data_IF_034844806293
#
_entry.id   IF_034844806293
#
_cell.length_a   1.000
_cell.length_b   1.000
_cell.length_c   1.000
_cell.angle_alpha   90.00
_cell.angle_beta   90.00
_cell.angle_gamma   90.00
#
_symmetry.space_group_name_H-M   'P 1'
#
loop_
_entity.id
_entity.type
_entity.pdbx_description
1 polymer ?
#
# COMPACT_ATOMS: atom_id res chain seq x y z
N UNK A 1 3.33 -9.61 -9.46
CA UNK A 1 4.58 -9.49 -10.12
C UNK A 1 5.38 -10.36 -8.86
N UNK A 2 6.53 -10.95 -9.40
CA UNK A 2 7.60 -11.31 -8.47
C UNK A 2 8.85 -10.62 -8.47
N UNK A 3 9.95 -10.87 -7.70
CA UNK A 3 11.66 -10.91 -7.80
C UNK A 3 11.46 -8.96 -8.30
N UNK A 4 10.89 -8.43 -7.43
CA UNK A 4 10.79 -6.77 -7.91
C UNK A 4 11.67 -6.76 -6.66
N UNK A 5 12.57 -5.35 -6.30
CA UNK A 5 13.47 -4.67 -5.93
C UNK A 5 14.09 -3.02 -5.85
N UNK A 6 13.39 -2.45 -5.06
CA UNK A 6 13.50 -1.09 -5.34
C UNK A 6 14.16 -0.73 -3.74
N UNK A 7 15.33 0.11 -3.88
CA UNK A 7 16.14 0.92 -3.13
C UNK A 7 15.87 2.03 -2.68
N UNK A 8 15.66 2.34 -1.45
CA UNK A 8 15.75 4.01 -1.69
C UNK A 8 16.47 4.06 -0.19
N UNK A 9 16.20 5.89 -0.10
CA UNK A 9 17.76 5.96 1.27
C UNK A 9 17.68 5.17 2.37
N UNK A 10 16.31 4.89 2.89
CA UNK A 10 16.51 4.37 4.19
C UNK A 10 15.71 2.65 4.07
N UNK A 11 14.81 2.09 3.02
CA UNK A 11 14.32 0.97 3.26
C UNK A 11 14.61 0.43 1.82
N UNK A 12 14.56 -1.13 1.92
CA UNK A 12 14.25 -2.17 1.07
C UNK A 12 13.25 -2.41 0.66
N UNK A 13 12.43 -1.90 -0.65
CA UNK A 13 11.28 -2.69 -1.03
C UNK A 13 11.16 -4.00 -1.69
N UNK A 14 10.63 -4.67 -1.76
CA UNK A 14 10.39 -5.98 -1.96
C UNK A 14 9.82 -6.61 -2.22
N UNK A 15 9.58 -7.87 -2.87
CA UNK A 15 8.04 -8.38 -3.73
C UNK A 15 8.19 -8.88 -2.38
N UNK A 16 6.79 -9.36 -1.90
CA UNK A 16 6.86 -10.20 -0.45
C UNK A 16 6.68 -11.76 -0.89
N UNK A 17 7.38 -12.55 0.10
CA UNK A 17 7.40 -13.68 0.02
C UNK A 17 6.42 -14.70 1.03
N UNK A 18 5.86 -15.75 0.87
CA UNK A 18 4.95 -16.13 2.01
C UNK A 18 5.80 -16.61 3.29
N UNK A 19 7.49 -16.36 3.75
CA UNK A 19 8.18 -16.68 4.71
C UNK A 19 8.19 -14.79 5.20
N UNK A 20 7.50 -14.16 4.97
CA UNK A 20 7.59 -12.64 5.34
C UNK A 20 6.06 -12.69 6.13
N UNK A 21 5.87 -13.67 6.41
CA UNK A 21 4.04 -13.54 7.12
C UNK A 21 4.54 -14.70 8.14
N UNK A 22 4.42 -13.96 9.17
CA UNK A 22 5.37 -14.36 10.78
C UNK A 22 4.23 -14.05 11.38
N UNK A 23 4.04 -14.23 12.85
CA UNK A 23 3.83 -13.95 13.84
C UNK A 23 3.93 -12.33 14.52
N UNK A 24 4.97 -11.85 13.87
CA UNK A 24 5.30 -10.41 13.64
C UNK A 24 3.89 -9.65 12.54
N UNK A 25 4.38 -10.03 11.40
CA UNK A 25 3.14 -9.27 10.27
C UNK A 25 1.60 -10.21 10.87
N UNK A 26 1.50 -10.80 11.34
CA UNK A 26 0.15 -11.34 12.13
C UNK A 26 -0.35 -10.54 12.75
N UNK A 27 0.32 -9.31 13.80
CA UNK A 27 0.19 -9.00 15.47
C UNK A 27 -0.23 -7.69 14.37
N UNK A 28 -0.11 -7.81 13.45
CA UNK A 28 -0.46 -5.99 12.73
C UNK A 28 -1.81 -6.00 12.17
N UNK A 29 -2.32 -6.97 12.21
CA UNK A 29 -3.54 -7.47 11.27
C UNK A 29 -4.45 -7.55 12.57
N UNK A 30 -4.42 -8.79 13.48
CA UNK A 30 -5.18 -8.88 14.64
C UNK A 30 -4.67 -8.30 15.71
N UNK A 31 -3.88 -7.66 16.08
CA UNK A 31 -3.37 -7.00 17.43
C UNK A 31 -3.99 -5.68 17.89
N UNK A 32 -3.64 -5.20 19.09
CA UNK A 32 -4.06 -4.03 19.61
C UNK A 32 -3.79 -2.40 18.80
N UNK A 33 -2.55 -2.90 18.20
CA UNK A 33 -1.55 -1.24 17.42
C UNK A 33 -2.02 -1.44 16.44
N UNK A 34 -3.29 -2.19 15.76
CA UNK A 34 -3.76 -1.95 14.29
C UNK A 34 -4.05 -0.91 13.88
N UNK A 35 -3.48 -0.17 12.62
CA UNK A 35 -4.61 1.31 12.61
C UNK A 35 -5.91 0.74 12.49
N UNK A 36 -6.66 1.91 12.69
CA UNK A 36 -8.02 2.20 13.39
C UNK A 36 -8.53 2.32 11.40
N UNK A 37 -7.48 2.98 10.61
CA UNK A 37 -7.86 3.69 9.32
C UNK A 37 -7.86 2.11 8.14
N UNK A 38 -7.15 1.53 8.84
CA UNK A 38 -7.28 0.45 7.81
C UNK A 38 -8.60 -0.69 7.84
N UNK A 39 -9.65 -0.93 6.94
CA UNK A 39 -10.48 -2.13 6.98
C UNK A 39 -10.05 -3.49 6.82
N UNK A 40 -9.35 -4.15 8.58
CA UNK A 40 -10.10 -5.12 8.84
C UNK A 40 -11.35 -5.84 9.02
N UNK A 41 -10.73 -6.82 8.49
CA UNK A 41 -12.13 -7.92 8.59
C UNK A 41 -12.53 -8.24 10.02
N UNK A 42 -13.66 -8.13 10.63
CA UNK A 42 -13.97 -8.01 12.15
C UNK A 42 -13.31 -9.17 13.28
N UNK A 43 -13.11 -10.38 12.00
CA UNK A 43 -12.91 -11.17 13.01
C UNK A 43 -11.00 -11.64 12.44
N UNK A 44 -10.39 -11.80 13.66
CA UNK A 44 -9.17 -12.48 13.76
C UNK A 44 -8.61 -13.25 12.34
N UNK A 45 -7.27 -12.82 11.88
CA UNK A 45 -7.24 -14.04 10.76
C UNK A 45 -6.10 -14.81 11.08
N UNK A 46 -6.04 -16.00 10.95
CA UNK A 46 -5.16 -17.32 10.90
C UNK A 46 -4.27 -16.69 10.05
N UNK A 47 -2.53 -17.46 10.34
CA UNK A 47 -1.18 -17.38 9.95
C UNK A 47 -1.14 -17.87 8.10
N UNK A 48 -2.17 -19.15 8.38
CA UNK A 48 -2.56 -19.98 7.26
C UNK A 48 -3.32 -18.88 5.77
N UNK A 49 -4.25 -17.95 6.50
CA UNK A 49 -5.29 -17.16 6.15
C UNK A 49 -4.22 -16.24 5.13
N UNK A 50 -3.66 -14.98 6.02
CA UNK A 50 -2.60 -14.20 5.63
C UNK A 50 -1.47 -14.63 4.42
N UNK A 51 -0.82 -15.84 4.97
CA UNK A 51 0.06 -16.39 3.86
C UNK A 51 -0.83 -17.12 2.63
N UNK A 52 -2.33 -17.54 2.50
CA UNK A 52 -2.87 -17.77 1.50
C UNK A 52 -3.16 -16.54 0.62
N UNK A 53 -3.82 -15.44 1.20
CA UNK A 53 -3.95 -13.98 0.65
C UNK A 53 -2.90 -13.36 -0.02
N UNK A 54 -1.55 -13.57 0.70
CA UNK A 54 -0.39 -12.75 -0.03
C UNK A 54 0.36 -13.61 -1.27
N UNK A 55 -0.03 -15.01 -0.94
CA UNK A 55 0.60 -16.11 -1.79
C UNK A 55 -0.56 -16.19 -3.18
N UNK A 56 -1.47 -15.54 -3.24
CA UNK A 56 -2.41 -15.55 -4.49
C UNK A 56 -1.36 -13.81 -5.08
N UNK A 57 -1.56 -13.22 -4.60
CA UNK A 57 -1.59 -11.75 -4.79
C UNK A 57 0.06 -11.68 -5.38
N UNK A 58 1.12 -12.28 -4.57
CA UNK A 58 2.28 -12.07 -5.50
C UNK A 58 2.50 -12.57 -6.79
N UNK A 59 1.78 -13.84 -6.84
CA UNK A 59 1.16 -14.58 -8.16
C UNK A 59 0.66 -13.80 -9.38
N UNK A 60 -0.09 -12.35 -8.52
CA UNK A 60 -0.99 -11.80 -9.60
C UNK A 60 -0.09 -11.06 -10.33
N UNK A 61 -0.54 -11.21 -11.74
CA UNK A 61 0.09 -9.81 -12.63
C UNK A 61 -0.52 -8.84 -12.72
N UNK A 62 -1.55 -8.40 -12.25
CA UNK A 62 -2.14 -7.29 -11.86
C UNK A 62 -2.19 -6.44 -10.58
N UNK A 63 -1.12 -7.35 -9.85
CA UNK A 63 -0.94 -6.88 -7.93
C UNK A 63 0.68 -6.85 -8.32
N UNK A 64 1.25 -5.60 -7.58
CA UNK A 64 2.23 -5.55 -6.95
C UNK A 64 2.33 -5.32 -5.50
N UNK A 65 2.97 -6.29 -4.83
CA UNK A 65 2.50 -6.27 -3.63
C UNK A 65 4.19 -6.65 -2.60
N UNK A 66 4.62 -5.16 -2.07
CA UNK A 66 6.05 -4.95 -1.76
C UNK A 66 5.96 -4.99 -0.07
N UNK A 67 6.78 -5.34 0.59
CA UNK A 67 7.48 -5.17 2.02
C UNK A 67 8.51 -4.54 2.16
N UNK A 68 8.12 -3.34 3.04
CA UNK A 68 8.92 -2.35 3.44
C UNK A 68 10.32 -2.96 4.59
N UNK A 69 11.33 -2.74 3.96
CA UNK A 69 12.22 -3.63 5.08
C UNK A 69 13.34 -2.28 5.03
N UNK A 70 13.86 -2.20 6.43
CA UNK A 70 14.86 -1.93 6.91
C UNK A 70 15.19 -3.04 8.09
N UNK A 71 13.88 -3.68 8.71
CA UNK A 71 13.54 -4.38 9.04
C UNK A 71 12.08 -4.74 8.32
N UNK A 72 11.22 -6.19 8.64
CA UNK A 72 9.85 -5.49 8.01
C UNK A 72 9.06 -5.06 8.76
N UNK A 73 8.76 -3.97 8.61
CA UNK A 73 8.00 -2.99 8.92
C UNK A 73 6.55 -2.47 8.85
N UNK A 74 6.39 -2.99 7.46
CA UNK A 74 4.95 -2.61 7.00
C UNK A 74 5.11 -2.94 5.17
N UNK A 75 3.92 -2.76 4.93
CA UNK A 75 3.85 -2.92 2.94
C UNK A 75 3.11 -2.13 2.17
N UNK A 76 3.36 -2.12 1.19
CA UNK A 76 2.71 -1.40 0.25
C UNK A 76 1.92 -2.04 -0.85
N UNK A 77 1.15 -1.95 -1.32
CA UNK A 77 0.43 -2.86 -2.47
C UNK A 77 -0.54 -1.48 -3.70
N UNK A 78 -0.26 -1.88 -4.57
CA UNK A 78 -0.82 -1.70 -5.65
C UNK A 78 -1.65 -2.92 -6.50
N UNK A 79 -2.93 -2.92 -6.39
CA UNK A 79 -4.17 -3.70 -6.17
C UNK A 79 -5.73 -3.23 -6.56
N UNK A 80 -6.16 -3.19 -8.05
CA UNK A 80 -5.63 -3.48 -9.28
C UNK A 80 -4.86 -2.64 -10.00
N UNK A 81 -3.74 -2.91 -10.74
CA UNK A 81 -3.35 -2.12 -11.93
C UNK A 81 -3.66 -2.62 -13.31
N UNK A 82 -4.22 -1.73 -13.91
CA UNK A 82 -5.00 -1.54 -14.91
C UNK A 82 -4.00 -1.12 -15.76
N UNK A 83 -3.60 -1.82 -16.72
CA UNK A 83 -2.62 -1.74 -17.72
C UNK A 83 -2.89 -0.54 -18.90
N UNK A 84 -4.59 -1.13 -18.86
CA UNK A 84 -5.22 -0.50 -20.42
C UNK A 84 -5.57 1.01 -19.98
N UNK A 85 -5.80 1.20 -18.90
CA UNK A 85 -5.50 2.38 -18.18
C UNK A 85 -4.67 3.45 -17.27
N UNK A 86 -3.67 2.52 -17.67
CA UNK A 86 -1.89 2.80 -16.88
C UNK A 86 -2.73 3.73 -15.26
N UNK A 87 -3.15 2.96 -15.00
CA UNK A 87 -3.62 3.16 -13.80
C UNK A 87 -3.26 1.92 -12.46
N UNK A 88 -3.13 2.39 -11.03
CA UNK A 88 -2.90 1.21 -10.14
C UNK A 88 -3.68 1.90 -9.07
N UNK A 89 -4.38 1.19 -8.47
CA UNK A 89 -5.05 1.52 -6.89
C UNK A 89 -3.75 1.18 -5.71
N UNK A 90 -3.16 2.46 -4.63
CA UNK A 90 -2.70 1.92 -4.05
C UNK A 90 -3.40 2.02 -2.25
N UNK A 91 -2.65 1.02 -1.68
CA UNK A 91 -3.04 1.02 0.03
C UNK A 91 -1.53 0.72 0.69
N UNK A 92 -1.00 1.29 1.90
CA UNK A 92 0.04 1.33 2.70
C UNK A 92 -0.47 1.21 3.68
N UNK A 93 0.33 0.21 4.30
CA UNK A 93 0.07 -0.35 5.69
C UNK A 93 1.91 -0.08 6.37
N UNK A 94 1.44 0.67 7.65
CA UNK A 94 2.84 0.59 8.55
C UNK A 94 2.00 -0.12 9.23
N UNK A 95 2.77 -1.24 9.81
CA UNK A 95 2.57 -2.32 10.50
C UNK A 95 3.22 -1.80 12.41
N UNK A 96 4.61 -1.37 11.65
CA UNK A 96 5.37 -0.88 13.11
C UNK A 96 4.86 0.50 13.29
N UNK A 97 4.38 0.50 14.59
CA UNK A 97 3.67 1.62 15.29
C UNK A 97 4.97 2.64 15.50
N UNK A 98 6.61 2.29 16.26
CA UNK A 98 7.67 3.26 16.01
C UNK A 98 7.74 4.18 14.41
N UNK A 99 7.48 3.32 13.66
CA UNK A 99 7.45 3.83 12.54
C UNK A 99 6.59 5.02 11.96
N UNK A 100 5.55 4.95 12.26
CA UNK A 100 4.41 5.73 11.60
C UNK A 100 4.98 7.16 12.37
N UNK A 101 4.69 8.40 11.54
CA UNK A 101 4.88 9.72 11.51
C UNK A 101 6.57 9.92 11.34
N UNK A 102 7.21 9.20 10.76
CA UNK A 102 8.80 9.58 10.15
C UNK A 102 8.65 9.96 9.13
N UNK A 103 7.95 10.17 8.32
CA UNK A 103 8.25 10.43 7.44
C UNK A 103 8.52 9.47 6.27
N UNK A 104 8.01 7.93 6.08
CA UNK A 104 8.07 6.84 5.71
C UNK A 104 7.30 6.60 4.45
N UNK A 105 6.06 7.21 4.28
CA UNK A 105 4.85 7.27 3.56
C UNK A 105 5.76 8.07 2.25
N UNK A 106 5.91 9.03 2.16
CA UNK A 106 6.18 9.71 0.87
C UNK A 106 7.66 9.06 0.02
N UNK A 107 8.66 8.88 0.81
CA UNK A 107 9.81 7.68 0.13
C UNK A 107 9.65 6.72 -0.61
N UNK A 108 8.80 5.72 0.65
CA UNK A 108 8.28 4.51 -0.23
C UNK A 108 6.95 4.27 -1.32
N UNK A 109 6.50 5.33 -1.15
CA UNK A 109 5.42 5.49 -2.22
C UNK A 109 6.03 6.43 -3.18
N UNK A 110 6.67 7.28 -3.37
CA UNK A 110 7.72 7.69 -4.52
C UNK A 110 8.12 6.75 -5.41
N UNK A 111 9.24 5.79 -4.50
CA UNK A 111 10.16 5.03 -5.15
C UNK A 111 9.29 3.85 -5.66
N UNK A 112 8.26 3.58 -5.60
CA UNK A 112 6.93 2.48 -5.74
C UNK A 112 6.54 2.72 -7.12
N UNK A 113 6.09 4.40 -6.87
CA UNK A 113 5.07 4.57 -7.92
C UNK A 113 6.50 4.74 -9.49
N UNK A 114 7.36 5.43 -9.09
CA UNK A 114 8.27 5.88 -10.12
C UNK A 114 9.00 4.73 -10.64
N UNK A 115 9.24 3.07 -9.86
CA UNK A 115 9.18 2.50 -10.39
C UNK A 115 7.96 1.59 -11.29
N UNK A 116 6.42 1.60 -11.35
CA UNK A 116 5.46 1.34 -11.86
C UNK A 116 5.33 1.76 -13.09
N UNK A 117 5.59 3.39 -12.71
CA UNK A 117 5.56 4.64 -14.30
C UNK A 117 6.86 4.46 -14.98
N UNK A 118 8.03 3.98 -14.72
CA UNK A 118 9.25 3.72 -15.85
C UNK A 118 9.04 1.84 -15.77
N UNK A 119 8.74 1.02 -15.11
CA UNK A 119 8.85 -0.15 -15.73
C UNK A 119 7.57 -0.58 -16.82
N UNK A 120 6.36 -0.16 -16.16
CA UNK A 120 4.97 -0.39 -16.66
C UNK A 120 4.05 -0.08 -17.05
N UNK A 121 4.58 1.99 -17.45
CA UNK A 121 4.18 2.74 -17.54
C UNK A 121 2.31 3.15 -17.53
N UNK A 122 2.61 3.22 -15.91
CA UNK A 122 1.27 3.17 -15.03
C UNK A 122 1.58 5.00 -14.71
N UNK A 123 0.63 5.49 -15.11
CA UNK A 123 0.54 7.08 -15.26
C UNK A 123 -0.05 7.64 -14.24
N UNK A 124 -1.15 6.95 -13.44
CA UNK A 124 -1.91 7.30 -12.27
C UNK A 124 -1.85 6.40 -11.14
N UNK A 125 -1.50 7.50 -10.16
CA UNK A 125 -2.03 6.67 -8.93
C UNK A 125 -3.06 6.68 -7.75
N UNK A 126 -4.05 5.81 -7.51
CA UNK A 126 -5.34 6.34 -6.61
C UNK A 126 -5.02 5.56 -5.71
N UNK A 127 -5.81 6.08 -4.45
CA UNK A 127 -6.27 5.28 -3.23
C UNK A 127 -7.40 6.23 -2.61
N UNK A 128 -8.01 5.73 -1.66
CA UNK A 128 -8.95 5.82 -0.47
C UNK A 128 -8.45 6.27 0.68
N UNK A 129 -8.60 7.07 1.32
CA UNK A 129 -8.25 7.31 2.83
C UNK A 129 -9.54 8.05 3.91
N UNK A 130 -9.82 7.35 4.54
CA UNK A 130 -10.80 8.06 5.54
C UNK A 130 -10.21 9.35 6.01
N UNK A 131 -11.54 9.95 5.42
CA UNK A 131 -11.51 11.60 5.93
C UNK A 131 -11.16 11.98 7.25
N UNK A 132 -11.45 11.62 8.31
CA UNK A 132 -10.69 11.27 9.76
C UNK A 132 -9.10 11.20 9.47
N UNK A 133 -8.67 10.82 8.85
CA UNK A 133 -7.00 10.52 8.86
C UNK A 133 -6.19 11.39 8.46
N UNK A 134 -6.28 12.66 9.06
CA UNK A 134 -5.43 14.28 8.60
C UNK A 134 -4.42 14.14 8.36
N UNK A 135 -3.46 12.72 8.63
CA UNK A 135 -1.76 12.80 8.67
C UNK A 135 -2.00 12.39 7.30
N UNK A 136 -2.59 11.16 7.05
CA UNK A 136 -2.30 10.41 5.67
C UNK A 136 -2.65 11.26 4.57
N UNK A 137 -3.97 12.18 4.61
CA UNK A 137 -3.84 13.04 3.84
C UNK A 137 -3.06 14.23 3.69
N UNK A 138 -2.53 14.61 4.72
CA UNK A 138 -1.71 15.64 4.44
C UNK A 138 -0.19 15.29 3.63
N UNK A 139 0.06 13.98 4.04
CA UNK A 139 1.23 13.29 3.37
C UNK A 139 0.96 13.05 2.06
N UNK A 140 -0.12 12.45 1.77
CA UNK A 140 -0.47 12.69 0.30
C UNK A 140 -0.12 13.88 -0.36
N UNK A 141 -1.05 14.58 0.26
CA UNK A 141 -1.28 16.05 -0.93
C UNK A 141 0.56 16.21 -1.00
N UNK A 142 1.34 16.15 0.09
CA UNK A 142 2.93 16.95 -0.25
C UNK A 142 3.44 15.83 -1.16
N UNK A 143 3.17 14.43 -1.64
CA UNK A 143 3.41 14.08 -2.54
C UNK A 143 3.33 14.76 -3.46
N UNK A 144 2.23 14.67 -3.73
CA UNK A 144 1.46 15.39 -5.25
C UNK A 144 -0.08 14.91 -5.36
N UNK A 145 -0.60 14.11 -4.64
CA UNK A 145 -1.72 13.79 -4.81
C UNK A 145 -2.68 15.07 -4.38
N UNK A 146 -4.08 14.83 -5.45
CA UNK A 146 -5.18 15.93 -5.29
C UNK A 146 -6.47 15.32 -4.86
N UNK A 147 -7.17 15.78 -3.89
CA UNK A 147 -8.53 14.62 -4.10
C UNK A 147 -8.91 14.95 -5.56
N UNK A 148 -10.16 13.72 -5.67
CA UNK A 148 -10.87 13.36 -6.96
C UNK A 148 -12.20 12.81 -6.33
N UNK A 149 -13.13 13.19 -6.98
CA UNK A 149 -14.72 12.95 -6.33
C UNK A 149 -14.99 11.91 -7.28
N UNK A 150 -14.28 11.28 -8.08
CA UNK A 150 -14.68 10.05 -9.06
C UNK A 150 -13.29 9.71 -9.22
N UNK A 151 -13.09 8.65 -8.52
CA UNK A 151 -12.15 7.69 -9.18
C UNK A 151 -12.56 6.47 -9.90
N UNK A 152 -11.73 5.59 -10.29
CA UNK A 152 -12.04 4.86 -10.70
C UNK A 152 -12.13 3.30 -10.14
N UNK A 153 -12.40 3.60 -8.75
CA UNK A 153 -13.06 2.95 -7.48
C UNK A 153 -14.51 3.63 -7.11
N UNK A 154 -15.17 2.73 -7.03
CA UNK A 154 -16.78 3.09 -6.99
C UNK A 154 -16.47 3.34 -5.14
N UNK A 155 -16.32 4.58 -4.53
CA UNK A 155 -16.06 4.85 -3.03
C UNK A 155 -17.69 5.01 -2.37
N UNK A 156 -18.37 4.22 -2.17
CA UNK A 156 -19.70 3.74 -1.40
C UNK A 156 -19.72 4.52 0.00
N UNK A 157 -18.53 4.39 0.59
CA UNK A 157 -18.47 5.17 1.75
C UNK A 157 -18.01 6.44 1.77
N UNK A 158 -19.15 7.16 2.43
CA UNK A 158 -19.08 8.65 2.82
C UNK A 158 -18.10 9.35 3.61
N UNK A 159 -17.20 8.22 4.35
CA UNK A 159 -15.99 9.03 5.03
C UNK A 159 -14.72 8.28 4.41
N UNK A 160 -14.61 7.91 3.24
CA UNK A 160 -13.09 7.90 2.14
C UNK A 160 -13.35 9.31 1.12
N UNK A 161 -12.03 9.40 1.52
CA UNK A 161 -11.68 10.29 0.50
C UNK A 161 -10.77 9.96 -0.82
N UNK A 162 -11.38 10.13 -2.38
CA UNK A 162 -10.48 9.50 -2.87
C UNK A 162 -9.73 10.79 -3.66
N UNK A 163 -8.01 10.07 -3.67
CA UNK A 163 -7.32 10.71 -4.27
C UNK A 163 -6.04 10.61 -5.33
N UNK A 164 -5.81 10.78 -6.41
CA UNK A 164 -5.14 10.89 -7.33
C UNK A 164 -3.72 11.51 -7.47
N UNK A 165 -2.70 10.74 -8.20
CA UNK A 165 -1.93 11.23 -8.37
C UNK A 165 -1.39 10.85 -9.82
N UNK A 166 -0.92 12.03 -10.54
CA UNK A 166 -0.44 11.80 -12.38
C UNK A 166 1.10 11.57 -12.12
N UNK A 167 1.39 10.63 -12.57
CA UNK A 167 2.97 10.85 -13.09
C UNK A 167 3.52 11.21 -13.81
N UNK A 168 4.36 11.64 -13.76
CA UNK A 168 5.37 12.63 -15.36
C UNK A 168 6.14 12.21 -15.36
#
# INVERSE_FOLDING_TARGET
>A
MKDVMIETDRFLLRSLIEDDVNNRYLSWINGENKSQYINYSSQERSIKEVRAYVSIRVNDPSVLFLGIFCEHIGNIKYEPIDFAKQMAIMGLMIGESNWRNKALAPEVIKASSMWLHNSMNIRQIHLGVDIKNKYAIRAYEKIGFKRKSSLCIEITDKNIVGMSWSLE
#
